data_IF_802988717428
#
_entry.id   IF_802988717428
#
_cell.length_a   1.000
_cell.length_b   1.000
_cell.length_c   1.000
_cell.angle_alpha   90.00
_cell.angle_beta   90.00
_cell.angle_gamma   90.00
#
_symmetry.space_group_name_H-M   'P 1'
#
loop_
_entity.id
_entity.type
_entity.pdbx_description
1 polymer ?
#
# COMPACT_ATOMS: atom_id res chain seq x y z
N UNK A 1 -9.31 14.84 -8.67
CA UNK A 1 -8.06 15.30 -8.61
C UNK A 1 -7.12 13.99 -8.47
N UNK A 2 -6.18 14.41 -9.18
CA UNK A 2 -4.79 13.40 -9.06
C UNK A 2 -4.10 13.88 -7.56
N UNK A 3 -3.73 12.92 -6.86
CA UNK A 3 -3.40 13.18 -5.38
C UNK A 3 -1.48 13.11 -6.01
N UNK A 4 -1.00 13.61 -5.68
CA UNK A 4 0.62 13.87 -5.82
C UNK A 4 1.34 14.09 -4.71
N UNK A 5 2.45 13.25 -4.89
CA UNK A 5 3.79 13.33 -3.65
C UNK A 5 3.87 14.60 -2.61
N UNK A 6 3.47 15.64 -3.54
CA UNK A 6 3.82 16.83 -3.41
C UNK A 6 3.24 17.81 -1.84
N UNK A 7 2.02 16.70 -1.73
CA UNK A 7 1.06 17.18 -1.05
C UNK A 7 1.48 16.29 0.59
N UNK A 8 2.42 15.52 0.88
CA UNK A 8 3.26 15.10 2.00
C UNK A 8 3.78 16.03 2.43
N UNK A 9 4.24 15.70 3.50
CA UNK A 9 5.81 16.04 3.94
C UNK A 9 7.13 15.32 4.05
N UNK A 10 7.63 15.26 2.84
CA UNK A 10 8.60 14.18 2.83
C UNK A 10 9.92 14.69 3.17
N UNK A 11 11.06 13.76 3.28
CA UNK A 11 12.30 14.61 2.67
C UNK A 11 12.90 13.37 1.92
N UNK A 12 14.13 14.17 1.35
CA UNK A 12 14.58 13.11 0.27
C UNK A 12 16.05 12.85 1.04
N UNK A 13 16.62 11.36 1.02
CA UNK A 13 17.71 11.23 1.74
C UNK A 13 18.32 10.43 0.37
N UNK A 14 18.16 10.32 -0.72
CA UNK A 14 19.07 9.54 -1.73
C UNK A 14 18.42 9.76 -3.07
N UNK A 15 19.71 10.17 -3.66
CA UNK A 15 19.16 10.31 -6.00
C UNK A 15 19.75 9.28 -6.30
N UNK A 16 19.51 8.67 -6.65
CA UNK A 16 20.40 7.28 -7.81
C UNK A 16 19.41 6.47 -8.45
N UNK A 17 20.25 5.45 -8.66
CA UNK A 17 19.56 4.36 -9.24
C UNK A 17 18.58 3.50 -8.70
N UNK A 18 17.65 2.83 -9.22
CA UNK A 18 16.66 2.28 -8.54
C UNK A 18 17.36 1.05 -7.50
N UNK A 19 18.41 0.21 -7.77
CA UNK A 19 19.12 -0.38 -6.84
C UNK A 19 19.88 -0.04 -6.02
N UNK A 20 20.44 1.13 -6.03
CA UNK A 20 20.96 2.03 -5.28
C UNK A 20 20.17 2.39 -3.74
N UNK A 21 18.66 2.74 -4.35
CA UNK A 21 17.80 3.51 -3.29
C UNK A 21 16.92 2.48 -2.68
N UNK A 22 16.95 1.34 -3.46
CA UNK A 22 16.59 -0.02 -2.91
C UNK A 22 17.37 -0.66 -1.76
N UNK A 23 18.54 -0.48 -1.90
CA UNK A 23 20.09 -1.21 -1.20
C UNK A 23 19.70 -0.15 0.02
N UNK A 24 19.83 1.22 -0.24
CA UNK A 24 20.20 2.11 0.80
C UNK A 24 18.61 1.79 1.56
N UNK A 25 17.65 1.43 1.36
CA UNK A 25 16.41 1.36 2.10
C UNK A 25 16.55 0.10 3.00
N UNK A 26 17.11 -1.00 2.76
CA UNK A 26 17.53 -2.35 3.32
C UNK A 26 18.59 -2.19 4.24
N UNK A 27 19.77 -1.26 4.17
CA UNK A 27 20.32 -0.81 5.03
C UNK A 27 20.07 -0.25 6.66
N UNK A 28 19.34 0.89 6.06
CA UNK A 28 18.99 1.89 7.04
C UNK A 28 17.48 1.77 7.34
N UNK A 29 17.06 0.56 7.87
CA UNK A 29 15.71 0.32 7.90
C UNK A 29 15.59 -0.83 8.99
N UNK A 30 14.60 -0.64 10.31
CA UNK A 30 14.58 -1.13 11.49
C UNK A 30 13.43 -3.09 10.86
N UNK A 31 12.79 -2.47 10.11
CA UNK A 31 11.70 -3.62 9.27
C UNK A 31 11.61 -3.22 7.45
N UNK A 32 11.24 -4.12 7.26
CA UNK A 32 11.63 -4.25 5.05
C UNK A 32 9.75 -4.40 4.98
N UNK A 33 9.45 -4.25 4.47
CA UNK A 33 8.31 -5.30 3.41
C UNK A 33 8.60 -5.16 1.78
N UNK A 34 8.59 -6.11 1.33
CA UNK A 34 8.45 -6.10 0.02
C UNK A 34 6.92 -5.84 -0.31
N UNK A 35 6.98 -4.87 -1.63
CA UNK A 35 5.58 -4.10 -2.34
C UNK A 35 5.60 -4.38 -4.02
N UNK A 36 4.92 -4.85 -4.14
CA UNK A 36 4.55 -4.89 -5.55
C UNK A 36 4.33 -3.51 -6.61
N UNK A 37 5.45 -3.65 -7.79
CA UNK A 37 4.58 -2.58 -8.71
C UNK A 37 2.98 -2.19 -8.72
N UNK A 38 3.21 -0.67 -8.99
CA UNK A 38 1.44 -0.66 -8.73
C UNK A 38 0.88 -0.51 -7.62
N UNK A 39 1.81 -1.45 -6.46
CA UNK A 39 0.64 -1.13 -5.37
C UNK A 39 0.84 0.59 -4.65
N UNK A 40 -0.59 1.01 -4.20
CA UNK A 40 -0.95 2.29 -3.83
C UNK A 40 0.00 2.30 -1.97
N UNK A 41 0.60 3.22 -1.35
CA UNK A 41 1.55 2.91 -0.42
C UNK A 41 0.80 4.58 0.50
N UNK A 42 0.51 5.34 -0.58
CA UNK A 42 -0.26 6.73 0.46
C UNK A 42 -1.49 7.32 -1.19
N UNK A 43 -2.12 7.55 -0.28
CA UNK A 43 -3.11 8.35 -1.12
C UNK A 43 -2.94 8.34 -2.29
N UNK A 44 -3.12 8.07 -3.67
CA UNK A 44 -2.85 8.02 -5.27
C UNK A 44 -1.30 8.20 -5.89
N UNK A 45 -0.80 7.45 -4.87
CA UNK A 45 0.70 7.69 -4.81
C UNK A 45 0.88 5.98 -5.16
N UNK A 46 1.50 5.68 -6.65
CA UNK A 46 1.39 3.90 -6.67
C UNK A 46 2.98 4.27 -7.16
N UNK A 47 3.44 3.28 -6.70
CA UNK A 47 5.12 2.46 -6.63
C UNK A 47 5.16 1.84 -7.90
N UNK A 48 6.24 2.50 -8.85
CA UNK A 48 6.81 2.43 -9.77
C UNK A 48 8.51 1.99 -9.72
N UNK A 49 8.30 0.69 -10.36
CA UNK A 49 10.20 -0.04 -10.11
C UNK A 49 10.10 -1.50 -10.65
N UNK A 50 11.27 -1.56 -10.30
CA UNK A 50 11.27 -3.06 -11.01
C UNK A 50 11.61 -4.09 -9.68
N UNK A 51 10.89 -5.31 -9.44
CA UNK A 51 10.86 -6.32 -8.30
C UNK A 51 12.31 -6.69 -8.09
N UNK A 52 12.85 -7.11 -7.38
CA UNK A 52 12.28 -7.18 -5.57
C UNK A 52 12.28 -5.36 -5.14
N UNK A 53 11.26 -4.67 -4.69
CA UNK A 53 11.02 -3.49 -4.01
C UNK A 53 10.56 -3.10 -2.84
N UNK A 54 11.58 -2.54 -2.00
CA UNK A 54 11.70 -2.56 -0.62
C UNK A 54 10.67 -1.19 0.11
N UNK A 55 10.36 -1.20 1.07
CA UNK A 55 9.70 -0.27 2.12
C UNK A 55 9.92 -0.73 3.27
N UNK A 56 10.84 0.50 3.89
CA UNK A 56 11.46 0.98 5.26
C UNK A 56 10.29 1.28 6.60
N UNK A 57 10.76 0.37 7.50
CA UNK A 57 9.58 0.73 8.62
C UNK A 57 10.70 1.15 10.11
N UNK A 58 10.78 2.37 10.52
CA UNK A 58 11.74 2.84 11.28
C UNK A 58 10.28 3.00 12.75
N UNK A 59 10.36 3.69 13.58
CA UNK A 59 9.73 4.06 15.01
C UNK A 59 8.87 5.18 14.09
N UNK A 60 9.69 6.05 13.93
CA UNK A 60 9.37 7.80 13.69
C UNK A 60 8.85 7.91 12.12
N UNK A 61 9.56 7.20 11.13
CA UNK A 61 9.36 7.27 9.66
C UNK A 61 10.00 6.36 9.00
N UNK A 62 8.76 6.19 7.68
CA UNK A 62 8.41 5.18 6.87
C UNK A 62 9.70 5.66 5.84
N UNK A 63 10.32 4.75 5.24
CA UNK A 63 11.05 5.02 3.68
C UNK A 63 10.93 4.04 2.52
N UNK A 64 10.84 4.67 1.30
CA UNK A 64 9.92 4.14 0.03
C UNK A 64 10.98 4.41 -1.32
N UNK A 65 11.15 3.47 -2.12
CA UNK A 65 11.48 4.23 -3.23
C UNK A 65 10.30 4.91 -4.33
N UNK A 66 10.91 6.04 -4.82
CA UNK A 66 9.86 6.63 -5.59
C UNK A 66 10.32 7.45 -6.86
N UNK A 67 9.94 7.10 -7.76
CA UNK A 67 10.37 7.02 -9.77
C UNK A 67 10.05 8.42 -9.20
N UNK A 68 10.25 9.51 -10.38
CA UNK A 68 9.70 10.58 -11.01
C UNK A 68 9.99 10.23 -12.19
N UNK A 69 9.39 10.74 -13.36
CA UNK A 69 9.83 10.27 -14.43
C UNK A 69 10.94 11.33 -15.07
N UNK A 70 11.33 12.53 -14.84
CA UNK A 70 12.14 13.67 -15.32
C UNK A 70 13.39 13.51 -14.50
N UNK A 71 13.19 12.68 -13.43
CA UNK A 71 14.31 13.11 -12.35
C UNK A 71 15.08 12.20 -11.46
N UNK A 72 14.60 10.78 -11.94
CA UNK A 72 15.07 9.75 -11.14
C UNK A 72 14.44 8.55 -9.98
N UNK A 73 14.74 7.82 -9.67
CA UNK A 73 14.51 7.35 -8.43
C UNK A 73 15.06 7.97 -7.19
N UNK A 74 14.13 8.51 -6.61
CA UNK A 74 14.52 8.88 -4.86
C UNK A 74 14.20 8.08 -3.55
N UNK A 75 14.77 7.89 -2.77
CA UNK A 75 14.47 7.55 -1.71
C UNK A 75 13.67 8.49 -0.83
N UNK A 76 12.72 8.19 -0.62
CA UNK A 76 11.56 9.64 0.59
C UNK A 76 11.95 9.01 2.22
N UNK A 77 11.48 9.79 2.92
CA UNK A 77 11.17 10.35 3.81
C UNK A 77 10.20 10.76 4.31
N UNK A 78 9.42 9.66 5.13
CA UNK A 78 7.97 10.91 5.84
C UNK A 78 7.95 9.75 6.97
N UNK A 79 7.36 10.80 7.75
CA UNK A 79 6.92 10.76 9.19
C UNK A 79 5.98 9.87 9.43
N UNK A 80 5.86 8.94 10.24
CA UNK A 80 4.78 7.91 10.52
C UNK A 80 3.36 8.55 10.55
N UNK A 81 3.42 9.80 11.35
CA UNK A 81 2.10 10.39 11.91
C UNK A 81 1.49 10.57 10.13
N UNK A 82 2.42 11.23 10.01
CA UNK A 82 2.03 11.29 7.86
C UNK A 82 1.31 10.37 7.35
N UNK A 83 2.12 9.11 7.33
CA UNK A 83 2.27 8.27 6.63
C UNK A 83 0.50 7.35 7.05
N UNK A 84 0.34 7.85 8.54
CA UNK A 84 -1.11 7.39 8.91
C UNK A 84 -2.04 8.20 7.98
N UNK A 85 -1.65 9.25 8.41
CA UNK A 85 -3.14 9.99 7.70
C UNK A 85 -3.47 9.76 6.23
N UNK A 86 -2.19 9.86 5.46
CA UNK A 86 -2.33 9.32 3.79
C UNK A 86 -3.08 8.05 3.81
N UNK A 87 -2.77 7.01 4.80
CA UNK A 87 -3.29 5.50 4.67
C UNK A 87 -4.58 5.95 4.54
N UNK A 88 -4.71 6.31 5.87
CA UNK A 88 -6.65 6.47 6.65
C UNK A 88 -7.34 7.41 5.27
N UNK A 89 -7.11 8.23 4.10
CA UNK A 89 -7.52 8.60 3.28
C UNK A 89 -7.70 8.09 2.23
N UNK A 90 -6.62 7.02 1.58
CA UNK A 90 -6.62 5.76 1.22
C UNK A 90 -8.24 4.98 1.25
N UNK A 91 -8.11 4.06 2.52
CA UNK A 91 -9.10 3.36 2.97
C UNK A 91 -10.46 4.14 3.15
N UNK A 92 -10.49 5.51 3.49
CA UNK A 92 -12.08 6.51 3.89
C UNK A 92 -12.09 6.11 1.45
N UNK A 93 -11.51 6.18 0.59
CA UNK A 93 -12.08 6.36 -0.80
C UNK A 93 -12.43 5.10 -1.15
N UNK A 94 -11.78 3.72 -0.71
CA UNK A 94 -11.98 2.42 -0.80
C UNK A 94 -13.36 1.73 -0.19
N UNK A 95 -13.67 2.84 1.14
CA UNK A 95 -14.81 2.24 1.85
C UNK A 95 -16.00 1.90 1.21
N UNK A 96 -16.21 2.16 -0.44
CA UNK A 96 -17.34 2.53 -0.91
C UNK A 96 -17.65 0.88 -1.42
N UNK A 97 -16.87 0.21 -1.50
CA UNK A 97 -16.84 -1.02 -2.43
C UNK A 97 -15.76 -2.39 -2.03
N UNK A 98 -15.62 -2.53 0.01
CA UNK A 98 -14.92 -3.61 -0.13
C UNK A 98 -15.67 -4.73 0.88
N UNK A 99 -16.52 -3.78 1.76
CA UNK A 99 -17.00 -4.89 3.04
C UNK A 99 -18.51 -5.61 2.27
N UNK A 100 -18.95 -5.38 0.83
CA UNK A 100 -20.12 -5.92 0.12
C UNK A 100 -19.61 -7.84 -0.69
N UNK A 101 -18.05 -7.81 -0.67
CA UNK A 101 -17.68 -8.87 -1.23
C UNK A 101 -17.43 -10.15 -0.41
N UNK A 102 -16.81 -10.49 1.03
CA UNK A 102 -16.66 -11.27 1.76
C UNK A 102 -17.87 -11.36 2.52
N UNK A 103 -19.33 -10.61 3.09
CA UNK A 103 -20.27 -10.59 3.40
C UNK A 103 -21.21 -11.48 2.42
N UNK A 104 -21.25 -11.48 0.77
CA UNK A 104 -22.18 -12.27 0.25
C UNK A 104 -21.77 -13.30 -0.16
N UNK A 105 -20.49 -13.84 0.26
CA UNK A 105 -20.16 -15.25 -0.42
C UNK A 105 -20.69 -16.54 1.11
N UNK A 106 -20.39 -15.62 2.30
CA UNK A 106 -21.19 -16.44 3.69
C UNK A 106 -22.47 -16.47 3.14
N UNK A 107 -23.45 -15.57 2.79
CA UNK A 107 -24.72 -15.52 3.02
C UNK A 107 -25.36 -16.69 1.84
N UNK A 108 -24.78 -16.64 0.40
CA UNK A 108 -25.34 -17.59 0.31
C UNK A 108 -25.27 -19.03 -0.13
N UNK A 109 -23.69 -19.51 1.00
CA UNK A 109 -23.36 -20.79 1.23
C UNK A 109 -24.98 -21.05 2.65
N UNK A 110 -25.10 -20.43 3.32
CA UNK A 110 -25.65 -20.86 4.58
C UNK A 110 -27.32 -20.80 3.93
N UNK A 111 -27.67 -20.02 3.11
CA UNK A 111 -28.77 -20.27 2.35
C UNK A 111 -29.01 -21.68 1.52
N UNK A 112 -27.81 -21.89 0.92
CA UNK A 112 -28.10 -23.43 0.05
C UNK A 112 -27.93 -24.84 1.30
N UNK A 113 -27.12 -24.40 2.33
CA UNK A 113 -27.31 -25.78 3.45
C UNK A 113 -28.41 -25.59 4.59
N UNK A 114 -29.43 -24.33 4.25
CA UNK A 114 -30.63 -24.66 4.74
C UNK A 114 -31.47 -25.52 4.24
N UNK A 115 -31.42 -24.85 3.07
CA UNK A 115 -32.64 -25.38 1.78
C UNK A 115 -32.14 -26.58 1.91
N UNK A 116 -30.97 -27.45 1.51
CA UNK A 116 -30.40 -29.43 1.58
C UNK A 116 -31.12 -29.58 2.90
N UNK A 117 -31.21 -29.09 3.83
CA UNK A 117 -31.59 -30.24 5.28
C UNK A 117 -32.84 -30.05 5.04
N UNK A 118 -33.47 -29.02 4.49
CA UNK A 118 -35.40 -29.58 4.76
C UNK A 118 -35.77 -30.07 3.52
N UNK A 119 -35.13 -29.99 2.04
CA UNK A 119 -35.56 -31.61 1.47
C UNK A 119 -34.93 -32.79 1.85
N UNK A 120 -34.74 -32.80 2.96
CA UNK A 120 -34.14 -34.45 3.06
C UNK A 120 -35.48 -34.92 3.98
N UNK A 121 -36.69 -34.52 4.37
CA UNK A 121 -37.28 -34.88 5.09
C UNK A 121 -38.99 -35.19 4.38
N UNK A 122 -38.65 -36.06 3.63
CA UNK A 122 -40.03 -36.41 2.62
C UNK A 122 -40.20 -38.03 2.21
#
# INVERSE_FOLDING_TARGET
MASCIDQYRYEILLKGSFKECNDYIQKNSKSIVEISPGDEILDGIMIIGVPPIYMGFNEDNVLFPFTKPCYGTHVLKVSMDEYMEGTKKMRSKTGDNKENKENKEIKEETEKKGILSKLKFW
#
